data_IF_923599931007
#
_entry.id   IF_923599931007
#
_cell.length_a   1.000
_cell.length_b   1.000
_cell.length_c   1.000
_cell.angle_alpha   90.00
_cell.angle_beta   90.00
_cell.angle_gamma   90.00
#
_symmetry.space_group_name_H-M   'P 1'
#
loop_
_entity.id
_entity.type
_entity.pdbx_description
1 polymer ?
#
# COMPACT_ATOMS: atom_id res chain seq x y z
N UNK A 1 -2.87 3.03 9.25
CA UNK A 1 -2.58 3.81 7.66
C UNK A 1 -1.96 4.86 8.39
N UNK A 2 -1.07 5.29 7.72
CA UNK A 2 0.11 7.14 7.72
C UNK A 2 -1.01 7.81 7.09
N UNK A 3 -0.91 8.74 7.73
CA UNK A 3 -0.90 10.36 6.79
C UNK A 3 0.31 10.63 6.18
N UNK A 4 0.82 10.14 5.07
CA UNK A 4 2.03 11.14 4.22
C UNK A 4 1.91 12.32 4.51
N UNK A 5 3.18 12.81 4.16
CA UNK A 5 3.24 14.51 4.27
C UNK A 5 2.74 15.26 3.64
N UNK A 6 1.56 15.04 2.80
CA UNK A 6 0.59 15.55 1.91
C UNK A 6 -0.35 15.68 1.87
N UNK A 7 -0.52 14.63 3.06
CA UNK A 7 -2.11 14.54 3.69
C UNK A 7 -3.01 13.32 2.87
N UNK A 8 -2.11 12.97 2.15
CA UNK A 8 -2.37 11.73 1.64
C UNK A 8 -2.20 10.41 1.90
N UNK A 9 -3.42 9.85 2.35
CA UNK A 9 -3.06 8.55 3.27
C UNK A 9 -2.39 7.19 2.98
N UNK A 10 -1.74 6.66 3.23
CA UNK A 10 -0.82 5.85 2.83
C UNK A 10 -0.76 4.77 3.78
N UNK A 11 -0.66 3.62 3.40
CA UNK A 11 -0.56 2.08 4.07
C UNK A 11 0.90 1.75 3.91
N UNK A 12 0.91 1.65 5.53
CA UNK A 12 3.32 0.84 5.90
C UNK A 12 2.84 -0.30 6.29
N UNK A 13 3.07 -1.56 4.93
CA UNK A 13 2.86 -2.60 6.02
C UNK A 13 4.64 -3.74 5.62
N UNK A 14 5.18 -4.55 6.28
CA UNK A 14 6.31 -4.91 6.45
C UNK A 14 7.86 -4.13 5.97
N UNK A 15 7.62 -2.94 6.50
CA UNK A 15 8.43 -1.89 5.88
C UNK A 15 8.41 -1.43 4.32
N UNK A 16 7.47 -1.63 3.48
CA UNK A 16 6.91 -0.84 2.19
C UNK A 16 5.41 -0.16 2.38
N UNK A 17 5.66 1.32 1.83
CA UNK A 17 4.90 1.76 1.84
C UNK A 17 3.94 1.96 0.41
N UNK A 18 2.49 1.63 0.37
CA UNK A 18 1.30 1.54 -0.51
C UNK A 18 0.54 2.82 -0.62
N UNK A 19 0.54 3.15 -1.65
CA UNK A 19 -0.54 4.41 -2.12
C UNK A 19 -1.94 4.00 -2.58
N UNK A 20 -3.20 4.56 -1.77
CA UNK A 20 -4.18 4.02 -2.34
C UNK A 20 -4.58 4.88 -3.87
N UNK A 21 -4.53 3.41 -4.60
CA UNK A 21 -4.97 3.94 -6.20
C UNK A 21 -6.46 4.22 -6.49
N UNK A 22 -7.30 3.32 -6.11
CA UNK A 22 -8.74 3.39 -6.16
C UNK A 22 -9.81 2.67 -5.10
N UNK A 23 -10.87 3.30 -4.89
CA UNK A 23 -11.50 3.13 -3.63
C UNK A 23 -12.73 2.56 -4.35
N UNK A 24 -13.09 1.59 -3.79
CA UNK A 24 -14.89 1.13 -4.14
C UNK A 24 -15.17 1.31 -2.76
N UNK A 25 -16.51 0.75 -2.92
CA UNK A 25 -17.57 1.06 -1.86
C UNK A 25 -17.30 0.36 -0.76
N UNK A 26 -16.70 -0.82 -1.12
CA UNK A 26 -16.36 -1.90 0.09
C UNK A 26 -14.92 -2.31 -0.01
N UNK A 27 -14.12 -1.93 -0.88
CA UNK A 27 -12.94 -2.18 -1.22
C UNK A 27 -11.96 -1.48 -1.80
N UNK A 28 -10.47 -0.85 -1.23
CA UNK A 28 -9.57 0.17 -0.87
C UNK A 28 -8.53 -0.80 -1.86
N UNK A 29 -7.84 -0.21 -3.17
CA UNK A 29 -6.67 -0.78 -3.64
C UNK A 29 -5.54 0.25 -3.21
N UNK A 30 -4.74 -0.41 -2.89
CA UNK A 30 -3.41 -0.09 -2.91
C UNK A 30 -2.00 -0.38 -3.37
N UNK A 31 -1.33 -0.08 -3.82
CA UNK A 31 0.14 -0.14 -5.07
C UNK A 31 0.78 0.62 -4.25
N UNK A 32 1.74 -0.77 -4.30
CA UNK A 32 3.21 -0.64 -3.95
C UNK A 32 3.90 1.32 -4.07
N UNK A 33 4.65 2.07 -3.49
CA UNK A 33 4.96 3.40 -3.54
C UNK A 33 6.09 3.08 -4.42
N UNK A 34 6.70 1.72 -5.06
CA UNK A 34 7.96 1.55 -5.80
C UNK A 34 6.99 1.20 -7.27
N UNK A 35 5.79 0.89 -7.46
CA UNK A 35 5.46 0.39 -8.51
C UNK A 35 5.13 1.38 -9.62
N UNK A 36 5.71 2.93 -9.96
CA UNK A 36 5.81 3.66 -10.86
C UNK A 36 7.45 3.59 -10.99
N UNK A 37 8.25 3.14 -10.07
CA UNK A 37 9.35 4.01 -10.44
C UNK A 37 9.92 2.41 -10.49
N UNK A 38 9.98 1.54 -9.81
CA UNK A 38 10.59 0.52 -10.46
C UNK A 38 9.83 -0.79 -10.70
N UNK A 39 8.14 -0.65 -11.12
CA UNK A 39 7.64 -1.41 -11.70
C UNK A 39 7.01 -2.77 -10.81
N UNK A 40 7.24 -2.19 -9.46
CA UNK A 40 7.10 -3.36 -8.27
C UNK A 40 5.49 -3.82 -8.28
N UNK A 41 5.20 -4.57 -8.29
CA UNK A 41 3.51 -5.12 -8.65
C UNK A 41 3.16 -5.56 -7.54
N UNK A 42 3.81 -5.51 -6.17
CA UNK A 42 3.23 -5.64 -4.97
C UNK A 42 1.78 -4.76 -4.95
N UNK A 43 0.72 -5.56 -4.61
CA UNK A 43 -0.70 -4.94 -4.15
C UNK A 43 -1.06 -5.18 -2.78
N UNK A 44 -2.09 -4.52 -2.07
CA UNK A 44 -2.65 -4.40 -0.98
C UNK A 44 -3.80 -4.50 -1.27
N UNK A 45 -5.09 -4.81 -0.78
CA UNK A 45 -6.79 -4.25 -0.98
C UNK A 45 -7.46 -4.68 0.45
N UNK A 46 -8.03 -3.95 1.34
CA UNK A 46 -8.32 -3.61 2.24
C UNK A 46 -9.88 -3.58 1.93
N UNK A 47 -10.87 -4.49 2.89
CA UNK A 47 -11.94 -4.35 2.62
C UNK A 47 -12.59 -3.28 3.78
N UNK A 48 -13.53 -2.03 3.58
CA UNK A 48 -14.11 -1.54 4.16
C UNK A 48 -15.42 -2.39 4.85
N UNK A 49 -15.49 -2.20 6.61
CA UNK A 49 -16.95 -3.13 6.96
C UNK A 49 -16.48 -4.58 7.73
N UNK A 50 -14.93 -4.89 7.13
CA UNK A 50 -14.74 -5.68 7.21
C UNK A 50 -13.21 -6.00 7.68
N UNK A 51 -12.59 -6.73 9.24
CA UNK A 51 -10.89 -5.84 9.39
C UNK A 51 -10.47 -7.13 8.25
N UNK A 52 -10.64 -7.17 6.62
CA UNK A 52 -10.10 -8.17 5.90
C UNK A 52 -8.95 -7.20 5.30
N UNK A 53 -7.84 -7.75 5.35
CA UNK A 53 -6.40 -7.42 4.22
C UNK A 53 -6.36 -8.66 3.33
N UNK A 54 -6.35 -8.36 2.13
CA UNK A 54 -6.04 -9.20 0.93
C UNK A 54 -4.53 -8.77 0.28
N UNK A 55 -3.44 -9.77 0.45
CA UNK A 55 -2.16 -9.36 -0.21
C UNK A 55 -1.87 -9.91 -1.50
N UNK A 56 -1.67 -9.50 -2.17
CA UNK A 56 -1.78 -9.67 -3.68
C UNK A 56 -0.16 -9.43 -4.19
N UNK A 57 0.81 -10.60 -4.64
CA UNK A 57 1.89 -10.30 -5.14
C UNK A 57 2.85 -9.49 -4.41
N UNK A 58 3.00 -10.26 -3.34
CA UNK A 58 3.97 -9.58 -1.86
C UNK A 58 5.76 -9.87 -2.25
N UNK A 59 5.61 -9.87 -3.37
CA UNK A 59 7.01 -10.10 -4.20
C UNK A 59 7.72 -8.40 -4.59
N UNK A 60 8.63 -8.17 -3.66
CA UNK A 60 9.16 -6.51 -4.48
C UNK A 60 10.31 -6.72 -4.65
N UNK A 61 10.69 -6.32 -5.61
CA UNK A 61 11.71 -6.34 -6.53
C UNK A 61 12.74 -5.08 -5.71
N UNK A 62 12.77 -4.37 -4.66
CA UNK A 62 13.37 -3.23 -4.13
C UNK A 62 13.21 -3.57 -2.74
N UNK A 63 14.14 -2.88 -2.00
CA UNK A 63 14.43 -3.10 -0.64
C UNK A 63 13.12 -1.73 0.15
N UNK A 64 12.59 -2.38 1.70
CA UNK A 64 11.97 -1.69 2.24
C UNK A 64 12.14 -0.29 1.99
N UNK A 65 10.83 0.24 2.49
CA UNK A 65 11.04 2.00 2.23
C UNK A 65 10.65 2.30 3.50
N UNK A 66 11.75 2.15 4.77
CA UNK A 66 11.83 2.29 5.84
C UNK A 66 12.10 4.04 5.73
N UNK A 67 11.38 5.04 6.38
CA UNK A 67 11.13 4.66 8.04
C UNK A 67 9.77 5.78 8.11
N UNK A 68 9.92 5.13 9.81
CA UNK A 68 9.64 6.14 10.16
C UNK A 68 10.13 5.99 11.50
N UNK A 69 11.00 6.74 12.34
CA UNK A 69 11.66 7.84 13.32
C UNK A 69 10.67 7.85 13.80
#
# INVERSE_FOLDING_TARGET
>A
MVVGRKGRPMLLMGGYAFFRNNSNKNKTYWLCAKSRSLKCRARIITLDGSAGLILKNQIHNHDPCEKPE
#
